data_IF_587027960196
#
_entry.id   IF_587027960196
#
_cell.length_a   1.000
_cell.length_b   1.000
_cell.length_c   1.000
_cell.angle_alpha   90.00
_cell.angle_beta   90.00
_cell.angle_gamma   90.00
#
_symmetry.space_group_name_H-M   'P 1'
#
loop_
_entity.id
_entity.type
_entity.pdbx_description
1 polymer ?
#
# COMPACT_ATOMS: atom_id res chain seq x y z
N UNK A 1 -9.66 -2.96 -8.14
CA UNK A 1 -8.68 -3.38 -7.01
C UNK A 1 -7.70 -2.50 -7.33
N UNK A 2 -7.33 -2.12 -6.05
CA UNK A 2 -5.51 -1.44 -5.49
C UNK A 2 -4.59 -2.55 -5.24
N UNK A 3 -3.91 -2.40 -5.91
CA UNK A 3 -2.19 -3.06 -5.64
C UNK A 3 -1.20 -2.46 -5.52
N UNK A 4 -0.57 -2.42 -4.61
CA UNK A 4 0.36 -1.70 -4.26
C UNK A 4 1.73 -2.22 -4.08
N UNK A 5 2.56 -1.70 -4.82
CA UNK A 5 4.05 -1.80 -4.90
C UNK A 5 4.99 -0.74 -4.47
N UNK A 6 5.67 -1.86 -3.52
CA UNK A 6 6.79 -1.40 -2.94
C UNK A 6 8.29 -1.43 -3.31
N UNK A 7 8.38 -0.36 -3.78
CA UNK A 7 10.29 -0.63 -4.42
C UNK A 7 11.40 -0.40 -3.68
N UNK A 8 12.30 -0.93 -3.82
CA UNK A 8 13.86 -0.69 -3.14
C UNK A 8 13.87 -0.84 -1.55
N UNK A 9 12.88 -2.49 -1.83
CA UNK A 9 13.28 -2.86 -0.28
C UNK A 9 15.00 -3.42 0.01
N UNK A 10 15.03 -3.38 1.08
CA UNK A 10 16.39 -3.65 1.96
C UNK A 10 16.70 -4.11 2.82
N UNK A 11 16.64 -5.73 3.06
CA UNK A 11 17.03 -6.61 4.26
C UNK A 11 17.81 -5.92 5.43
N UNK A 12 17.28 -6.11 6.38
CA UNK A 12 18.18 -5.59 8.04
C UNK A 12 18.25 -4.28 7.55
N UNK A 13 17.35 -3.27 6.74
CA UNK A 13 17.34 -1.92 7.02
C UNK A 13 15.58 -1.58 7.09
N UNK A 14 14.98 -2.10 5.85
CA UNK A 14 13.64 -1.61 5.72
C UNK A 14 12.64 -2.48 6.49
N UNK A 15 12.59 -3.84 6.90
CA UNK A 15 11.92 -4.15 7.23
C UNK A 15 10.50 -3.53 8.04
N UNK A 16 11.14 -2.87 9.21
CA UNK A 16 10.03 -2.63 10.40
C UNK A 16 8.91 -1.80 9.00
N UNK A 17 9.78 -0.71 8.07
CA UNK A 17 9.05 0.11 7.62
C UNK A 17 8.25 -0.27 6.14
N UNK A 18 9.04 -1.53 5.31
CA UNK A 18 8.02 -2.42 4.41
C UNK A 18 6.72 -2.92 4.95
N UNK A 19 6.81 -3.70 6.16
CA UNK A 19 5.86 -4.30 7.20
C UNK A 19 4.81 -3.62 7.53
N UNK A 20 5.06 -2.13 7.99
CA UNK A 20 4.02 -1.41 7.94
C UNK A 20 3.21 -0.84 6.45
N UNK A 21 4.03 -0.81 5.53
CA UNK A 21 3.61 -0.54 4.02
C UNK A 21 2.18 -1.73 3.79
N UNK A 22 2.39 -2.72 4.08
CA UNK A 22 1.82 -3.86 3.80
C UNK A 22 0.65 -3.76 4.92
N UNK A 23 0.52 -3.84 5.77
CA UNK A 23 -0.43 -3.75 7.09
C UNK A 23 -1.17 -2.40 6.87
N UNK A 24 -0.77 -1.42 6.43
CA UNK A 24 -1.49 -0.26 6.01
C UNK A 24 -1.89 -0.68 4.76
N UNK A 25 -1.29 -1.17 3.75
CA UNK A 25 -2.15 -1.58 1.99
C UNK A 25 -3.49 -2.42 2.94
N UNK A 26 -3.44 -3.53 3.49
CA UNK A 26 -4.13 -4.60 3.77
C UNK A 26 -5.32 -3.84 4.19
N UNK A 27 -5.09 -2.68 5.57
CA UNK A 27 -5.97 -2.30 6.39
C UNK A 27 -6.80 -1.05 6.20
N UNK A 28 -6.50 -0.43 4.99
CA UNK A 28 -7.12 0.77 4.53
C UNK A 28 -7.45 0.52 3.19
N UNK A 29 -7.82 -1.32 2.91
CA UNK A 29 -8.50 -1.69 1.89
C UNK A 29 -8.01 -2.01 0.19
N UNK A 30 -6.76 -2.28 0.16
CA UNK A 30 -6.00 -3.00 -1.11
C UNK A 30 -6.07 -3.73 -0.84
N UNK A 31 -6.32 -4.54 -2.25
CA UNK A 31 -6.15 -6.02 -2.15
C UNK A 31 -4.49 -7.07 -2.34
N UNK A 32 -3.89 -6.31 -2.71
CA UNK A 32 -2.24 -6.52 -2.89
C UNK A 32 -1.56 -5.55 -2.53
N UNK A 33 -0.17 -6.60 -1.94
CA UNK A 33 1.13 -5.81 -2.11
C UNK A 33 2.00 -6.46 -2.77
N UNK A 34 2.85 -5.97 -3.41
CA UNK A 34 4.10 -6.51 -4.62
C UNK A 34 4.95 -6.05 -3.39
N UNK A 35 5.79 -6.63 -3.24
CA UNK A 35 7.56 -6.16 -2.26
C UNK A 35 8.40 -6.20 -4.05
N UNK A 36 9.37 -5.51 -3.69
CA UNK A 36 10.61 -5.63 -4.89
C UNK A 36 11.64 -4.84 -3.74
N UNK A 37 13.18 -5.12 -4.90
CA UNK A 37 14.38 -4.64 -4.27
C UNK A 37 14.91 -6.20 -3.68
N UNK A 38 15.28 -6.26 -2.51
CA UNK A 38 15.99 -7.69 -1.84
C UNK A 38 14.88 -8.56 -1.25
N UNK A 39 15.14 -9.64 -1.42
CA UNK A 39 13.88 -10.72 -1.33
C UNK A 39 13.93 -10.74 0.36
N UNK A 40 12.62 -10.74 0.93
CA UNK A 40 12.87 -10.92 2.80
C UNK A 40 10.99 -11.89 2.97
N UNK A 41 11.19 -12.62 3.25
CA UNK A 41 10.34 -13.58 3.09
C UNK A 41 9.77 -13.80 4.86
N UNK A 42 10.44 -12.98 5.87
CA UNK A 42 10.01 -13.05 7.04
C UNK A 42 9.23 -11.86 6.84
N UNK A 43 9.34 -10.77 6.35
CA UNK A 43 8.58 -9.77 5.77
C UNK A 43 6.94 -10.11 5.42
N UNK A 44 7.10 -10.65 4.35
CA UNK A 44 6.03 -11.07 3.76
C UNK A 44 5.17 -12.28 4.57
N UNK A 45 5.95 -13.02 5.24
CA UNK A 45 4.96 -13.39 6.35
C UNK A 45 4.39 -12.94 7.92
N UNK A 46 5.07 -12.10 7.98
CA UNK A 46 4.88 -11.45 8.96
C UNK A 46 3.14 -10.23 8.47
N UNK A 47 3.14 -10.34 7.13
CA UNK A 47 1.80 -9.52 6.85
C UNK A 47 0.99 -10.47 6.35
N UNK A 48 1.35 -11.59 6.15
CA UNK A 48 0.42 -12.93 5.28
C UNK A 48 -0.21 -13.62 6.87
N UNK A 49 0.72 -13.38 8.18
CA UNK A 49 -0.07 -13.95 9.43
C UNK A 49 -0.82 -13.44 9.69
N UNK A 50 -0.68 -11.62 9.72
CA UNK A 50 -1.36 -10.86 10.36
C UNK A 50 -3.08 -10.67 9.09
N UNK A 51 -2.60 -11.20 7.80
CA UNK A 51 -4.09 -11.55 7.35
C UNK A 51 -4.79 -12.87 7.43
N UNK A 52 -3.92 -13.98 7.95
CA UNK A 52 -4.71 -15.05 8.38
C UNK A 52 -5.40 -15.21 9.77
N UNK A 53 -4.54 -14.45 10.37
CA UNK A 53 -5.17 -14.20 11.67
C UNK A 53 -6.77 -13.62 11.62
N UNK A 54 -6.03 -12.43 11.41
CA UNK A 54 -7.37 -11.13 11.13
C UNK A 54 -8.08 -11.20 9.85
N UNK A 55 -8.25 -11.80 9.11
CA UNK A 55 -8.86 -12.49 8.09
C UNK A 55 -8.82 -11.74 7.15
N UNK A 56 -9.81 -11.67 5.65
CA UNK A 56 -9.95 -10.82 4.67
C UNK A 56 -8.87 -11.31 3.25
N UNK A 57 -9.66 -11.34 2.32
CA UNK A 57 -8.22 -11.56 0.93
C UNK A 57 -7.36 -10.07 0.62
N UNK A 58 -6.78 -10.70 1.40
CA UNK A 58 -4.99 -9.48 0.62
C UNK A 58 -4.09 -10.57 0.64
N UNK A 59 -3.48 -10.44 -0.78
CA UNK A 59 -2.39 -11.09 -1.36
C UNK A 59 -1.20 -10.33 -0.91
N UNK A 60 -0.07 -11.39 -0.73
CA UNK A 60 1.83 -10.63 -0.54
C UNK A 60 2.05 -10.87 -1.53
N UNK A 61 2.88 -10.44 -2.35
CA UNK A 61 3.91 -11.47 -3.49
C UNK A 61 5.30 -10.52 -3.54
N UNK A 62 6.27 -11.11 -3.80
CA UNK A 62 7.58 -10.68 -4.42
C UNK A 62 7.99 -10.19 -5.79
N UNK A 63 8.30 -9.63 -6.57
CA UNK A 63 8.75 -9.49 -7.64
C UNK A 63 10.11 -8.57 -7.87
N UNK A 64 11.04 -9.51 -8.77
CA UNK A 64 12.48 -8.34 -7.93
C UNK A 64 12.46 -7.57 -9.34
N UNK A 65 11.49 -7.75 -10.35
CA UNK A 65 11.34 -7.17 -11.97
C UNK A 65 10.46 -6.16 -11.77
N UNK A 66 10.60 -4.82 -10.79
CA UNK A 66 9.01 -3.83 -10.52
C UNK A 66 9.06 -3.50 -12.22
N UNK A 67 9.97 -2.92 -13.03
CA UNK A 67 9.66 -2.43 -14.44
C UNK A 67 8.73 -3.13 -14.96
N UNK A 68 8.53 -4.47 -14.91
CA UNK A 68 7.83 -5.77 -15.45
C UNK A 68 6.45 -5.12 -15.19
N UNK A 69 6.67 -5.22 -13.44
CA UNK A 69 5.39 -5.22 -12.96
C UNK A 69 4.39 -3.61 -13.49
N UNK A 70 4.67 -2.75 -13.40
CA UNK A 70 4.56 -1.25 -13.96
C UNK A 70 4.10 -1.91 -15.31
N UNK A 71 4.82 -2.06 -16.07
CA UNK A 71 4.71 -1.82 -17.31
C UNK A 71 3.48 -3.15 -18.02
N UNK A 72 3.19 -4.14 -17.59
CA UNK A 72 2.06 -5.01 -17.98
C UNK A 72 0.76 -4.89 -16.66
N UNK A 73 0.71 -3.75 -15.86
CA UNK A 73 -0.45 -3.41 -15.07
C UNK A 73 -1.49 -2.97 -16.28
N UNK A 74 -2.68 -3.35 -16.41
CA UNK A 74 -4.47 -3.46 -16.55
C UNK A 74 -4.80 -2.61 -15.37
N UNK A 75 -4.50 -1.20 -15.77
CA UNK A 75 -5.32 0.00 -15.13
C UNK A 75 -4.41 1.11 -15.49
N UNK A 76 -4.72 2.08 -14.24
CA UNK A 76 -4.27 3.41 -13.76
C UNK A 76 -2.90 2.98 -13.13
N UNK A 77 -1.81 3.42 -13.23
CA UNK A 77 -0.19 3.93 -12.41
C UNK A 77 -0.20 4.94 -11.52
N UNK A 78 -0.34 5.02 -9.79
CA UNK A 78 0.08 6.46 -9.26
C UNK A 78 1.00 5.94 -8.77
N UNK A 79 2.17 6.37 -9.20
CA UNK A 79 3.13 7.06 -8.36
C UNK A 79 3.58 7.87 -7.41
N UNK A 80 3.16 7.56 -5.93
CA UNK A 80 3.46 8.55 -4.58
C UNK A 80 4.97 8.96 -4.61
N UNK A 81 4.55 10.28 -4.83
CA UNK A 81 6.49 10.96 -4.56
C UNK A 81 5.99 12.44 -3.99
N UNK A 82 6.60 13.41 -3.44
CA UNK A 82 6.48 14.21 -2.87
C UNK A 82 7.03 15.33 -3.80
N UNK A 83 7.38 15.08 -5.17
CA UNK A 83 7.54 15.65 -6.34
C UNK A 83 6.59 15.94 -7.31
N UNK A 84 5.48 15.32 -6.82
CA UNK A 84 4.29 15.13 -7.83
C UNK A 84 3.08 16.18 -7.66
N UNK A 85 2.34 15.87 -8.06
CA UNK A 85 0.73 17.35 -8.11
C UNK A 85 0.09 16.72 -7.22
N UNK A 86 -0.40 17.71 -6.74
CA UNK A 86 -1.24 17.92 -5.29
C UNK A 86 -2.07 16.68 -5.41
N UNK A 87 -2.45 16.02 -4.97
CA UNK A 87 -3.71 15.05 -4.52
C UNK A 87 -5.08 15.41 -4.51
N UNK A 88 -5.39 16.34 -4.05
CA UNK A 88 -6.62 16.93 -4.55
C UNK A 88 -6.63 17.28 -5.96
N UNK A 89 -6.22 17.25 -6.91
CA UNK A 89 -6.16 17.97 -7.76
C UNK A 89 -6.96 17.37 -9.15
N UNK A 90 -6.17 15.53 -8.38
CA UNK A 90 -6.16 14.60 -9.58
C UNK A 90 -7.27 13.49 -8.52
N UNK A 91 -7.28 13.05 -7.56
CA UNK A 91 -8.06 12.10 -7.18
C UNK A 91 -9.45 11.86 -6.86
N UNK A 92 -9.70 12.87 -7.39
CA UNK A 92 -11.65 12.42 -7.76
C UNK A 92 -11.67 11.76 -9.80
N UNK A 93 -10.35 11.53 -10.63
CA UNK A 93 -10.40 11.55 -11.81
C UNK A 93 -9.46 9.37 -11.39
N UNK A 94 -8.94 10.19 -10.41
CA UNK A 94 -8.06 8.47 -9.69
C UNK A 94 -9.23 7.35 -9.51
N UNK A 95 -9.86 7.80 -8.79
CA UNK A 95 -10.95 7.01 -8.15
C UNK A 95 -12.48 6.30 -8.84
N UNK A 96 -12.06 7.09 -10.01
CA UNK A 96 -13.44 6.45 -11.37
C UNK A 96 -12.59 5.03 -11.82
N UNK A 97 -11.02 4.95 -11.70
CA UNK A 97 -10.77 3.73 -12.35
C UNK A 97 -10.97 2.62 -11.50
N UNK A 98 -11.66 1.37 -12.13
CA UNK A 98 -11.25 0.16 -11.35
C UNK A 98 -10.39 -0.06 -11.26
N UNK A 99 -8.96 -0.39 -11.54
CA UNK A 99 -8.00 -0.65 -11.08
C UNK A 99 -7.02 0.08 -10.99
N UNK A 100 -5.97 0.17 -9.83
CA UNK A 100 -4.99 0.73 -9.83
C UNK A 100 -3.49 0.47 -9.04
N UNK A 101 -2.79 0.85 -9.45
CA UNK A 101 -1.45 0.33 -8.92
C UNK A 101 -0.68 1.64 -8.45
N UNK A 102 -0.92 1.43 -6.90
CA UNK A 102 0.07 2.79 -5.96
C UNK A 102 1.36 2.64 -5.94
N UNK A 103 2.75 2.99 -6.65
CA UNK A 103 3.83 2.84 -6.78
C UNK A 103 4.39 4.28 -5.35
N UNK A 104 5.00 3.08 -4.51
CA UNK A 104 5.35 3.82 -3.18
C UNK A 104 6.78 3.35 -3.16
N UNK A 105 7.90 4.45 -2.40
CA UNK A 105 9.49 4.27 -2.67
C UNK A 105 9.84 3.81 -1.14
N UNK A 106 11.27 3.51 -1.76
CA UNK A 106 11.66 3.51 -0.23
C UNK A 106 13.15 4.13 -0.19
N UNK A 107 14.34 4.21 0.14
CA UNK A 107 15.08 5.21 0.35
C UNK A 107 16.20 5.99 -1.37
N UNK A 108 15.26 5.09 -2.68
CA UNK A 108 15.94 5.72 -3.62
C UNK A 108 14.59 4.98 -4.71
N UNK A 109 13.68 6.09 -5.64
CA UNK A 109 13.61 5.43 -6.96
C UNK A 109 14.21 6.07 -8.00
N UNK A 110 13.93 4.68 -8.69
CA UNK A 110 14.35 5.10 -10.23
C UNK A 110 13.64 6.48 -10.62
N UNK A 111 14.45 7.45 -11.21
CA UNK A 111 13.88 8.84 -12.27
C UNK A 111 12.71 7.64 -13.43
N UNK A 112 13.33 6.82 -13.87
CA UNK A 112 12.09 5.96 -14.74
C UNK A 112 10.78 5.78 -14.40
N UNK A 113 11.16 5.72 -13.11
CA UNK A 113 9.21 5.49 -12.49
C UNK A 113 8.32 6.23 -12.79
N UNK A 114 8.84 7.89 -12.73
CA UNK A 114 8.33 9.09 -13.39
C UNK A 114 7.81 9.21 -14.26
N UNK A 115 8.09 8.40 -15.88
CA UNK A 115 7.81 8.19 -16.85
C UNK A 115 6.72 7.05 -17.45
N UNK A 116 7.30 6.07 -16.13
CA UNK A 116 6.35 4.72 -16.38
C UNK A 116 4.82 4.86 -16.05
N UNK A 117 4.66 5.82 -14.91
CA UNK A 117 3.50 6.16 -13.89
C UNK A 117 2.54 7.08 -14.52
N UNK A 118 1.22 7.17 -14.90
CA UNK A 118 -0.03 7.48 -15.84
C UNK A 118 0.05 8.87 -15.00
N UNK A 119 0.35 8.83 -13.29
CA UNK A 119 0.27 10.11 -12.63
C UNK A 119 1.11 10.21 -11.57
N UNK A 120 2.01 11.17 -11.16
CA UNK A 120 2.95 11.41 -10.05
C UNK A 120 2.44 12.46 -9.16
N UNK A 121 1.90 11.53 -7.95
CA UNK A 121 0.74 12.51 -7.00
C UNK A 121 1.84 12.68 -5.59
N UNK A 122 1.86 14.03 -5.36
CA UNK A 122 1.86 14.44 -3.75
C UNK A 122 0.90 14.37 -2.79
N UNK A 123 1.02 13.55 -1.66
CA UNK A 123 0.07 14.22 -0.82
C UNK A 123 0.55 15.28 -0.09
N UNK A 124 1.76 15.61 -0.10
CA UNK A 124 2.44 16.83 0.23
C UNK A 124 3.46 16.84 -0.25
N UNK A 125 4.05 18.31 -1.03
CA UNK A 125 5.42 18.65 -1.41
C UNK A 125 6.34 18.60 -0.37
N UNK A 126 6.46 18.08 0.64
CA UNK A 126 7.47 17.96 2.04
C UNK A 126 8.01 16.31 2.09
N UNK A 127 9.38 16.81 2.44
CA UNK A 127 9.80 15.10 2.73
C UNK A 127 8.89 14.54 4.18
N UNK A 128 8.31 13.53 3.78
CA UNK A 128 7.93 12.13 4.58
C UNK A 128 7.82 11.00 4.71
N UNK A 129 6.85 10.00 4.80
CA UNK A 129 6.98 8.69 5.22
C UNK A 129 5.77 8.03 3.62
N UNK A 130 6.59 7.07 3.29
CA UNK A 130 5.92 6.10 2.13
C UNK A 130 4.45 5.98 2.91
N UNK A 131 4.57 5.36 4.36
CA UNK A 131 3.77 4.48 5.21
C UNK A 131 1.97 5.92 5.14
N UNK A 132 2.74 6.82 5.66
CA UNK A 132 1.96 8.37 5.37
C UNK A 132 1.43 8.64 4.28
N UNK A 133 1.95 8.62 2.92
CA UNK A 133 1.50 9.14 2.48
C UNK A 133 0.47 7.73 1.63
N UNK A 134 0.79 6.62 1.85
CA UNK A 134 0.15 5.47 1.13
C UNK A 134 -1.24 5.28 2.02
N UNK A 135 -0.68 6.07 3.25
CA UNK A 135 -2.37 5.69 4.21
C UNK A 135 -3.68 6.71 3.72
N UNK A 136 -2.71 8.13 3.94
CA UNK A 136 -3.86 9.36 2.89
C UNK A 136 -4.32 9.03 1.45
N UNK A 137 -3.46 8.85 0.46
CA UNK A 137 -3.81 8.49 -0.71
C UNK A 137 -5.32 7.11 -0.68
N UNK A 138 -4.68 6.19 0.19
CA UNK A 138 -5.89 5.22 0.29
C UNK A 138 -7.26 5.79 0.75
N UNK A 139 -7.09 6.73 1.93
CA UNK A 139 -8.49 7.81 2.91
C UNK A 139 -8.83 8.39 1.89
N UNK A 140 -8.01 9.18 1.02
CA UNK A 140 -8.80 9.95 0.23
C UNK A 140 -9.00 9.20 -1.34
N UNK A 141 -8.87 8.04 -1.67
CA UNK A 141 -9.40 7.13 -2.71
C UNK A 141 -10.97 6.68 -2.03
N UNK A 142 -10.90 5.90 -0.97
CA UNK A 142 -11.89 5.31 -0.48
C UNK A 142 -12.80 6.09 0.53
N UNK A 143 -12.59 7.11 0.60
CA UNK A 143 -13.63 8.25 1.21
C UNK A 143 -14.61 7.87 2.81
N UNK A 144 -13.01 7.56 3.51
CA UNK A 144 -13.80 6.93 5.03
C UNK A 144 -14.40 5.12 4.83
N UNK A 145 -14.29 4.68 3.85
CA UNK A 145 -15.01 3.49 3.58
C UNK A 145 -14.37 1.95 3.95
N UNK A 146 -13.27 2.61 4.06
CA UNK A 146 -11.79 1.24 4.34
C UNK A 146 -12.21 1.36 6.11
N UNK A 147 -12.03 2.68 6.64
CA UNK A 147 -12.11 2.56 7.78
C UNK A 147 -13.05 1.32 8.79
N UNK A 148 -14.35 1.24 7.73
CA UNK A 148 -15.60 0.65 7.90
C UNK A 148 -15.31 -1.19 7.51
N UNK A 149 -14.56 -1.40 6.96
CA UNK A 149 -14.44 -2.59 6.11
C UNK A 149 -14.37 -3.37 7.28
N UNK A 150 -15.18 -4.54 7.20
CA UNK A 150 -14.85 -5.60 8.23
C UNK A 150 -13.95 -7.01 6.80
N UNK A 151 -13.30 -7.75 7.69
CA UNK A 151 -12.28 -8.63 7.15
C UNK A 151 -13.56 -9.78 7.55
N UNK A 152 -13.61 -10.96 5.78
CA UNK A 152 -14.17 -11.97 6.20
C UNK A 152 -13.54 -13.36 7.04
N UNK A 153 -13.83 -14.35 7.74
CA UNK A 153 -13.76 -14.82 8.26
C UNK A 153 -12.27 -14.41 8.92
N UNK A 154 -12.26 -13.44 10.14
CA UNK A 154 -11.36 -13.48 10.87
C UNK A 154 -10.96 -14.52 12.09
N UNK A 155 -9.97 -14.99 12.43
CA UNK A 155 -10.07 -15.75 14.04
C UNK A 155 -10.20 -14.85 15.00
N UNK A 156 -9.24 -13.88 14.88
CA UNK A 156 -8.97 -12.77 15.58
C UNK A 156 -9.59 -11.15 14.86
N UNK A 157 -10.38 -10.90 16.31
CA UNK A 157 -11.64 -9.23 16.33
C UNK A 157 -11.15 -8.50 17.46
N UNK A 158 -11.08 -7.47 17.23
CA UNK A 158 -11.11 -6.44 18.21
C UNK A 158 -12.67 -5.76 18.32
N UNK A 159 -12.93 -5.64 19.91
CA UNK A 159 -14.43 -4.77 20.02
C UNK A 159 -13.73 -3.76 20.75
N UNK A 160 -14.17 -2.57 19.82
CA UNK A 160 -13.73 -0.90 19.91
C UNK A 160 -14.52 -1.00 22.11
N UNK A 161 -13.56 -0.40 22.33
CA UNK A 161 -13.26 0.00 24.14
C UNK A 161 -13.32 1.29 23.83
N UNK A 162 -14.16 2.14 24.80
CA UNK A 162 -13.62 3.45 25.28
C UNK A 162 -12.26 3.38 26.62
N UNK A 163 -12.64 2.51 27.32
CA UNK A 163 -11.24 1.99 28.34
C UNK A 163 -10.68 0.54 27.93
N UNK A 164 -9.88 0.16 28.14
CA UNK A 164 -9.14 -1.44 27.67
C UNK A 164 -9.31 -2.35 26.36
N UNK A 165 -8.58 -3.03 26.74
CA UNK A 165 -8.93 -4.11 25.10
C UNK A 165 -9.67 -4.81 25.06
N UNK A 166 -10.53 -5.33 24.08
CA UNK A 166 -11.37 -6.81 24.21
C UNK A 166 -11.49 -6.97 22.77
N UNK A 167 -10.51 -9.10 22.33
CA UNK A 167 -10.67 -9.58 21.59
C UNK A 167 -11.94 -10.69 21.61
N UNK A 168 -11.99 -10.87 20.31
CA UNK A 168 -12.14 -12.19 20.23
C UNK A 168 -11.84 -12.95 19.02
N UNK A 169 -11.39 -14.06 19.39
CA UNK A 169 -10.58 -15.31 19.14
C UNK A 169 -11.22 -16.96 18.86
#
# INVERSE_FOLDING_TARGET
MITVLRLGHRVGRDARISTHCGLVARAFGAGEIIFSGEEDEKLMNSVREVTKEWGGPFSVKYEKNWKSVIQNFKGIKVHLTMYGIPIEKRIDEIRKKRNVLVIIGGSKVPGEVYALADYNIAITNQPHSEVAALAIFLHEYFQGRELRKRFKNPKIRVIPQEKGKKVIS
#
